data_IF_401696942690
#
_entry.id   IF_401696942690
#
_cell.length_a   1.000
_cell.length_b   1.000
_cell.length_c   1.000
_cell.angle_alpha   90.00
_cell.angle_beta   90.00
_cell.angle_gamma   90.00
#
_symmetry.space_group_name_H-M   'P 1'
#
loop_
_entity.id
_entity.type
_entity.pdbx_description
1 polymer ?
#
# COMPACT_ATOMS: atom_id res chain seq x y z
N UNK A 1 -1.22 14.82 -6.41
CA UNK A 1 -0.18 14.17 -6.75
C UNK A 1 -0.91 12.62 -5.84
N UNK A 2 -0.86 12.51 -4.58
CA UNK A 2 -1.17 11.46 -4.20
C UNK A 2 -2.79 10.62 -4.00
N UNK A 3 -3.85 11.98 -3.73
CA UNK A 3 -5.31 11.19 -4.57
C UNK A 3 -5.21 10.66 -5.94
N UNK A 4 -4.80 10.70 -6.63
CA UNK A 4 -4.67 9.66 -7.90
C UNK A 4 -4.07 8.28 -7.84
N UNK A 5 -3.29 8.47 -7.31
CA UNK A 5 -2.63 6.72 -6.59
C UNK A 5 -3.02 6.54 -5.23
N UNK A 6 -3.97 6.97 -4.20
CA UNK A 6 -5.05 6.57 -3.55
C UNK A 6 -6.14 5.60 -3.99
N UNK A 7 -7.02 6.81 -5.28
CA UNK A 7 -8.19 6.33 -6.12
C UNK A 7 -7.56 5.38 -6.82
N UNK A 8 -6.27 5.30 -7.62
CA UNK A 8 -6.02 4.11 -8.08
C UNK A 8 -6.11 2.65 -7.55
N UNK A 9 -5.14 2.97 -6.30
CA UNK A 9 -5.39 1.61 -5.60
C UNK A 9 -6.71 0.99 -5.33
N UNK A 10 -7.62 2.60 -4.73
CA UNK A 10 -8.69 2.35 -4.57
C UNK A 10 -9.69 0.91 -5.17
N UNK A 11 -9.71 1.85 -6.58
CA UNK A 11 -10.31 1.03 -7.86
C UNK A 11 -9.84 -0.15 -8.10
N UNK A 12 -8.34 -0.84 -7.87
CA UNK A 12 -8.19 -2.33 -7.65
C UNK A 12 -8.41 -2.83 -7.00
N UNK A 13 -8.48 -2.52 -5.71
CA UNK A 13 -9.05 -3.01 -4.09
C UNK A 13 -10.56 -3.53 -4.59
N UNK A 14 -11.50 -2.57 -4.97
CA UNK A 14 -13.08 -2.97 -5.47
C UNK A 14 -13.12 -3.89 -6.19
N UNK A 15 -12.23 -4.27 -7.34
CA UNK A 15 -12.48 -5.03 -8.29
C UNK A 15 -11.70 -6.42 -7.72
N UNK A 16 -11.02 -6.47 -6.51
CA UNK A 16 -10.48 -7.70 -6.42
C UNK A 16 -11.49 -9.03 -5.94
N UNK A 17 -12.88 -8.44 -5.33
CA UNK A 17 -14.02 -9.06 -5.46
C UNK A 17 -15.11 -9.65 -6.59
N UNK A 18 -14.95 -9.19 -7.39
CA UNK A 18 -15.20 -9.72 -8.77
C UNK A 18 -14.31 -10.74 -9.42
N UNK A 19 -13.23 -10.56 -9.04
CA UNK A 19 -12.08 -12.00 -9.22
C UNK A 19 -12.17 -13.02 -8.25
N UNK A 20 -13.27 -13.59 -7.87
CA UNK A 20 -12.99 -15.00 -7.12
C UNK A 20 -11.77 -15.92 -7.55
N UNK A 21 -10.71 -15.51 -7.26
CA UNK A 21 -9.43 -16.60 -7.33
C UNK A 21 -8.24 -15.75 -8.20
N UNK A 22 -7.53 -15.42 -7.10
CA UNK A 22 -6.68 -14.70 -7.84
C UNK A 22 -5.65 -15.02 -8.29
N UNK A 23 -5.90 -14.05 -9.50
CA UNK A 23 -4.81 -14.26 -10.55
C UNK A 23 -3.91 -13.63 -10.66
N UNK A 24 -2.39 -14.40 -10.91
CA UNK A 24 -1.02 -13.96 -10.77
C UNK A 24 -0.96 -11.99 -11.86
N UNK A 25 -2.21 -11.93 -12.89
CA UNK A 25 -2.02 -10.66 -13.31
C UNK A 25 -2.75 -9.72 -12.67
N UNK A 26 -3.25 -9.63 -11.85
CA UNK A 26 -3.65 -8.96 -10.95
C UNK A 26 -3.09 -8.45 -9.85
N UNK A 27 -2.23 -9.49 -9.03
CA UNK A 27 -1.27 -8.85 -8.14
C UNK A 27 -0.73 -8.15 -8.41
N UNK A 28 -0.13 -8.02 -9.65
CA UNK A 28 1.06 -6.76 -10.38
C UNK A 28 0.44 -5.91 -10.17
N UNK A 29 -0.42 -5.87 -10.47
CA UNK A 29 -1.34 -4.48 -10.77
C UNK A 29 -1.46 -3.88 -9.42
N UNK A 30 -2.11 -4.74 -8.70
CA UNK A 30 -2.15 -3.85 -7.37
C UNK A 30 -0.62 -3.86 -6.84
N UNK A 31 0.56 -4.74 -6.73
CA UNK A 31 1.91 -4.35 -6.13
C UNK A 31 2.06 -3.12 -6.86
N UNK A 32 1.90 -2.80 -8.11
CA UNK A 32 2.31 -1.76 -8.75
C UNK A 32 1.96 -0.24 -8.35
N UNK A 33 0.31 -0.60 -8.16
CA UNK A 33 -0.35 0.46 -7.47
C UNK A 33 -0.13 0.80 -6.27
N UNK A 34 0.30 -0.06 -5.12
CA UNK A 34 0.60 -0.05 -3.67
C UNK A 34 2.13 0.43 -3.81
N UNK A 35 2.85 0.24 -4.14
CA UNK A 35 4.12 0.92 -4.66
C UNK A 35 4.15 2.26 -4.82
N UNK A 36 3.35 3.03 -6.06
CA UNK A 36 3.50 4.43 -6.07
C UNK A 36 2.57 5.06 -4.93
N UNK A 37 1.09 4.06 -4.09
CA UNK A 37 0.64 4.75 -3.02
C UNK A 37 1.77 5.16 -1.84
N UNK A 38 2.51 3.81 -1.62
CA UNK A 38 3.51 4.11 -0.46
C UNK A 38 4.63 4.96 -0.74
N UNK A 39 5.37 5.14 -2.20
CA UNK A 39 6.16 6.27 -2.02
C UNK A 39 5.83 7.32 -2.26
N UNK A 40 4.28 7.94 -2.62
CA UNK A 40 3.76 9.05 -2.11
C UNK A 40 3.20 9.32 -0.74
N UNK A 41 3.13 8.49 -0.25
CA UNK A 41 2.13 8.32 1.49
C UNK A 41 3.73 8.64 2.18
N UNK A 42 4.57 7.78 1.94
CA UNK A 42 6.12 8.05 2.93
C UNK A 42 6.58 9.84 2.43
N UNK A 43 6.19 10.05 1.30
CA UNK A 43 6.84 11.27 1.76
C UNK A 43 6.40 12.21 2.23
N UNK A 44 4.82 12.50 2.47
CA UNK A 44 3.91 13.08 3.15
C UNK A 44 4.01 12.29 4.83
N UNK A 45 4.51 11.53 5.30
CA UNK A 45 4.79 11.01 6.70
C UNK A 45 5.72 11.47 7.31
N UNK A 46 5.67 11.09 8.31
CA UNK A 46 6.59 11.55 9.78
C UNK A 46 7.93 10.90 9.58
N UNK A 47 8.18 10.23 8.61
CA UNK A 47 9.45 9.47 8.49
C UNK A 47 10.48 10.44 8.23
N UNK A 48 11.67 9.74 8.78
CA UNK A 48 12.66 10.59 9.13
C UNK A 48 12.97 11.12 7.93
N UNK A 49 13.32 10.66 6.68
CA UNK A 49 13.94 11.02 5.08
C UNK A 49 12.46 10.45 4.52
N UNK A 50 12.95 11.65 3.10
CA UNK A 50 11.56 11.19 2.12
C UNK A 50 12.19 9.68 1.49
N UNK A 51 11.33 8.93 1.35
CA UNK A 51 11.47 7.81 0.89
C UNK A 51 11.00 7.29 0.00
N UNK A 52 11.45 6.52 -0.66
CA UNK A 52 10.35 5.79 -2.11
C UNK A 52 10.41 4.23 -1.61
N UNK A 53 9.38 3.43 -2.31
CA UNK A 53 8.93 2.56 -2.06
C UNK A 53 9.74 1.58 -3.80
N UNK A 54 10.45 1.18 -3.69
CA UNK A 54 10.96 0.45 -5.12
C UNK A 54 10.10 -0.73 -5.51
N UNK A 55 10.05 -1.92 -4.61
CA UNK A 55 8.88 -2.59 -4.80
C UNK A 55 8.33 -3.38 -3.64
N UNK A 56 6.87 -3.71 -4.33
CA UNK A 56 6.35 -4.42 -3.43
C UNK A 56 6.16 -6.19 -3.62
N UNK A 57 6.52 -7.13 -2.63
CA UNK A 57 6.49 -8.51 -3.27
C UNK A 57 5.62 -9.24 -1.77
N UNK A 58 5.29 -10.45 -2.31
CA UNK A 58 4.64 -11.48 -1.05
C UNK A 58 3.21 -10.92 -0.62
N UNK A 59 2.47 -10.19 -1.66
CA UNK A 59 1.16 -9.22 -1.17
C UNK A 59 0.32 -10.00 -1.11
N UNK A 60 0.06 -9.80 0.33
CA UNK A 60 -1.72 -10.91 0.85
C UNK A 60 -2.51 -9.49 0.99
N UNK A 61 -3.89 -9.85 0.23
CA UNK A 61 -4.59 -9.56 0.59
C UNK A 61 -5.73 -10.14 0.51
N UNK A 62 -6.36 -9.90 2.15
CA UNK A 62 -7.54 -10.82 2.28
C UNK A 62 -8.90 -9.61 2.83
N UNK A 63 -10.02 -9.90 1.60
CA UNK A 63 -11.21 -9.22 2.14
C UNK A 63 -11.49 -9.51 3.74
N UNK A 64 -12.11 -8.65 4.49
CA UNK A 64 -12.34 -8.79 5.99
C UNK A 64 -13.83 -8.47 5.93
N UNK A 65 -14.36 -7.55 4.59
CA UNK A 65 -16.10 -7.56 4.46
C UNK A 65 -15.65 -6.51 3.38
N UNK A 66 -17.07 -6.58 2.41
CA UNK A 66 -17.07 -5.93 0.91
C UNK A 66 -16.18 -4.30 0.73
N UNK A 67 -16.20 -3.83 1.83
CA UNK A 67 -15.35 -2.42 1.59
C UNK A 67 -14.22 -2.45 2.70
N UNK A 68 -13.82 -3.97 3.74
CA UNK A 68 -12.42 -3.78 4.10
C UNK A 68 -11.69 -4.90 3.82
N UNK A 69 -10.60 -4.54 3.49
CA UNK A 69 -9.32 -5.39 3.28
C UNK A 69 -8.24 -5.39 4.24
N UNK A 70 -7.70 -6.16 4.84
CA UNK A 70 -6.66 -6.52 5.32
C UNK A 70 -5.39 -6.76 4.11
N UNK A 71 -4.35 -6.15 4.34
CA UNK A 71 -2.81 -6.09 3.75
C UNK A 71 -2.17 -6.15 4.63
N UNK A 72 -0.94 -7.53 3.77
CA UNK A 72 -0.07 -7.79 4.28
C UNK A 72 1.51 -7.89 3.03
N UNK A 73 2.62 -7.12 3.03
CA UNK A 73 3.58 -7.37 2.28
C UNK A 73 4.79 -7.22 2.63
N UNK A 74 5.60 -7.88 1.69
CA UNK A 74 7.16 -7.32 1.89
C UNK A 74 7.20 -6.06 0.58
N UNK A 75 8.27 -5.16 1.40
CA UNK A 75 7.95 -3.86 0.58
C UNK A 75 9.71 -3.49 0.50
N UNK A 76 10.19 -2.92 -0.16
CA UNK A 76 11.37 -2.67 -0.26
C UNK A 76 11.46 -0.97 -0.47
N UNK A 77 12.12 -0.25 0.13
CA UNK A 77 11.83 0.80 0.65
C UNK A 77 13.75 1.68 0.60
N UNK A 78 13.96 3.10 0.12
CA UNK A 78 15.04 3.14 0.21
C UNK A 78 14.88 4.80 0.03
N UNK A 79 15.80 5.62 0.26
CA UNK A 79 15.91 6.80 0.63
C UNK A 79 15.99 7.46 -0.94
N UNK A 80 15.32 9.10 -0.97
CA UNK A 80 15.49 9.45 -2.40
C UNK A 80 17.04 10.24 -2.28
N UNK A 81 17.40 10.69 -0.95
CA UNK A 81 18.70 11.08 -0.69
C UNK A 81 19.95 9.94 -1.61
N UNK A 82 19.55 8.57 -1.45
CA UNK A 82 20.46 7.82 -1.47
C UNK A 82 20.25 6.31 -2.30
N UNK A 83 19.71 6.47 -3.67
CA UNK A 83 18.86 5.18 -4.32
C UNK A 83 19.76 3.83 -4.41
N UNK A 84 21.10 3.87 -3.90
CA UNK A 84 21.53 2.51 -3.83
C UNK A 84 21.59 1.88 -2.30
N UNK A 85 20.55 2.58 -1.37
CA UNK A 85 20.29 1.49 -0.19
C UNK A 85 18.92 1.14 -0.48
N UNK A 86 18.60 0.12 -0.51
CA UNK A 86 17.32 -0.06 -0.67
C UNK A 86 17.23 -1.31 0.52
N UNK A 87 16.13 -1.01 1.60
CA UNK A 87 15.97 -2.34 2.91
C UNK A 87 14.73 -2.81 2.73
N UNK A 88 14.39 -4.15 3.33
CA UNK A 88 13.22 -4.89 3.00
C UNK A 88 12.98 -4.77 4.13
N UNK A 89 11.59 -4.40 4.54
CA UNK A 89 10.62 -3.72 5.10
C UNK A 89 9.28 -4.54 5.21
N UNK A 90 8.15 -5.26 6.16
CA UNK A 90 7.13 -5.51 5.97
C UNK A 90 6.02 -4.18 6.26
N UNK A 91 5.14 -4.41 5.45
CA UNK A 91 3.83 -3.33 5.51
C UNK A 91 2.61 -4.00 5.83
N UNK A 92 2.04 -3.89 6.51
CA UNK A 92 1.13 -4.70 7.61
C UNK A 92 -0.39 -3.62 7.79
N UNK A 93 -1.23 -3.72 7.53
CA UNK A 93 -2.45 -2.82 8.05
C UNK A 93 -4.13 -3.52 7.30
N UNK A 94 -4.83 -1.81 7.47
CA UNK A 94 -6.38 -2.19 6.65
C UNK A 94 -6.55 -1.15 6.14
N UNK A 95 -7.50 -1.35 4.77
CA UNK A 95 -7.81 -0.40 4.14
C UNK A 95 -9.71 0.09 3.97
N UNK A 96 -10.09 0.36 4.23
CA UNK A 96 -11.88 0.83 4.02
C UNK A 96 -11.64 1.97 2.84
N UNK A 97 -12.60 1.18 2.07
CA UNK A 97 -13.14 2.18 0.63
C UNK A 97 -14.11 2.58 1.09
N UNK A 98 -14.31 3.82 0.37
CA UNK A 98 -15.81 4.72 0.14
C UNK A 98 -16.65 3.80 0.00
N UNK A 99 -18.14 4.61 -0.55
CA UNK A 99 -19.15 3.90 -0.17
C UNK A 99 -19.18 3.18 -2.20
N UNK A 100 -18.76 4.41 -3.23
CA UNK A 100 -18.41 3.90 -4.03
C UNK A 100 -17.41 3.25 -4.69
N UNK A 101 -16.78 2.49 -3.99
CA UNK A 101 -15.29 2.04 -4.13
C UNK A 101 -14.24 2.87 -4.96
N UNK A 102 -14.09 4.01 -5.12
CA UNK A 102 -13.38 5.02 -6.08
C UNK A 102 -12.10 5.71 -4.99
N UNK A 103 -12.33 5.06 -3.62
CA UNK A 103 -11.51 6.25 -3.04
C UNK A 103 -11.09 5.66 -1.48
N UNK A 104 -10.05 5.77 -0.42
CA UNK A 104 -9.97 5.06 0.76
C UNK A 104 -10.94 6.24 1.59
N UNK A 105 -11.86 5.71 2.38
CA UNK A 105 -12.42 6.51 3.38
C UNK A 105 -11.28 6.19 4.27
N UNK A 106 -11.20 5.07 4.83
CA UNK A 106 -9.74 5.42 5.96
C UNK A 106 -8.85 4.31 5.58
N UNK A 107 -7.87 4.30 5.67
CA UNK A 107 -6.91 3.66 5.84
C UNK A 107 -5.63 3.27 7.48
N UNK A 108 -5.36 2.02 8.03
CA UNK A 108 -4.61 2.35 8.84
C UNK A 108 -3.11 1.02 8.40
N UNK A 109 -2.26 1.81 8.18
CA UNK A 109 -1.16 0.88 7.72
C UNK A 109 0.39 1.05 8.21
N UNK A 110 0.43 -0.20 8.56
CA UNK A 110 1.89 -0.04 9.37
C UNK A 110 3.24 -0.55 8.90
N UNK A 111 4.36 0.36 8.55
CA UNK A 111 5.32 -0.02 8.10
C UNK A 111 6.57 -0.17 8.74
N UNK A 112 6.96 -1.00 8.92
CA UNK A 112 8.25 -2.13 9.95
C UNK A 112 9.36 -2.06 9.68
N UNK A 113 9.97 -1.53 9.70
CA UNK A 113 11.92 -1.32 9.01
C UNK A 113 12.95 -1.44 10.20
N UNK A 114 13.22 -2.42 10.48
CA UNK A 114 14.31 -2.80 11.00
C UNK A 114 14.18 -2.50 13.02
N UNK A 115 12.88 -3.02 13.10
CA UNK A 115 12.33 -2.84 14.79
C UNK A 115 11.33 -1.66 14.81
N UNK A 116 11.62 -0.80 14.12
CA UNK A 116 10.67 0.64 13.80
C UNK A 116 9.77 0.53 12.88
N UNK A 117 8.40 1.18 13.70
CA UNK A 117 7.29 0.74 13.14
C UNK A 117 6.39 2.23 12.80
N UNK A 118 6.36 2.57 11.51
CA UNK A 118 5.77 3.96 10.68
C UNK A 118 4.70 3.64 10.67
N UNK A 119 3.16 4.77 11.08
CA UNK A 119 2.17 4.45 11.10
C UNK A 119 1.67 5.24 9.67
N UNK A 120 1.28 4.86 8.81
CA UNK A 120 0.19 5.53 7.64
C UNK A 120 -1.17 5.40 7.71
N UNK A 121 -1.92 6.43 8.21
CA UNK A 121 -3.02 6.94 8.35
C UNK A 121 -3.69 8.00 7.80
N UNK A 122 -5.36 7.41 7.47
CA UNK A 122 -6.39 8.39 7.13
C UNK A 122 -7.30 8.22 7.46
N UNK A 123 -8.03 9.09 8.76
CA UNK A 123 -9.71 8.96 8.81
C UNK A 123 -11.08 8.99 8.51
#
# INVERSE_FOLDING_TARGET
MIRAHENTLAHRFSNLERYSGAHPRNSASVEKALEWFLTWRLKLSSYPELMWCDSVEELKLRPLSPKVFQLQAMIRLGPESNVNIIRKCHAVGTFTLDRNGRGFKRYDLEVIDSGNSYALRKG
#
